data_IF_232745682476
#
_entry.id   IF_232745682476
#
_cell.length_a   1.000
_cell.length_b   1.000
_cell.length_c   1.000
_cell.angle_alpha   90.00
_cell.angle_beta   90.00
_cell.angle_gamma   90.00
#
_symmetry.space_group_name_H-M   'P 1'
#
loop_
_entity.id
_entity.type
_entity.pdbx_description
1 polymer ?
#
# COMPACT_ATOMS: atom_id res chain seq x y z
N UNK A 1 -5.19 -0.41 -13.94
CA UNK A 1 -5.81 -0.31 -12.66
C UNK A 1 -5.51 1.03 -12.27
N UNK A 2 -5.53 2.22 -13.18
CA UNK A 2 -5.18 3.31 -12.52
C UNK A 2 -3.31 3.56 -11.91
N UNK A 3 -2.80 2.95 -11.82
CA UNK A 3 -1.85 3.08 -11.60
C UNK A 3 -1.09 4.38 -12.11
N UNK A 4 -0.75 4.65 -13.61
CA UNK A 4 -0.17 5.31 -13.99
C UNK A 4 -0.49 6.68 -13.94
N UNK A 5 -2.20 6.60 -14.05
CA UNK A 5 -2.87 8.04 -13.83
C UNK A 5 -2.58 8.75 -12.83
N UNK A 6 -2.59 7.90 -11.46
CA UNK A 6 -2.23 8.27 -10.43
C UNK A 6 -0.72 9.36 -10.40
N UNK A 7 0.15 8.11 -11.04
CA UNK A 7 1.55 8.96 -10.92
C UNK A 7 1.68 9.73 -12.09
N UNK A 8 1.58 9.71 -13.05
CA UNK A 8 1.05 11.36 -13.84
C UNK A 8 0.63 12.29 -13.05
N UNK A 9 -0.76 12.23 -12.55
CA UNK A 9 -1.46 13.19 -11.74
C UNK A 9 -0.59 13.95 -10.55
N UNK A 10 0.47 13.11 -9.85
CA UNK A 10 1.04 13.59 -8.60
C UNK A 10 2.68 14.33 -9.52
N UNK A 11 2.87 13.78 -10.65
CA UNK A 11 4.08 14.52 -10.72
C UNK A 11 3.91 15.85 -11.33
N UNK A 12 2.44 16.26 -12.26
CA UNK A 12 1.62 17.23 -12.68
C UNK A 12 1.77 18.10 -10.85
N UNK A 13 0.80 17.20 -9.81
CA UNK A 13 1.24 18.50 -8.88
C UNK A 13 1.79 18.67 -8.09
N UNK A 14 3.00 17.71 -7.61
CA UNK A 14 4.29 18.13 -7.27
C UNK A 14 5.24 18.32 -7.96
N UNK A 15 5.24 18.64 -9.19
CA UNK A 15 6.45 19.59 -10.02
C UNK A 15 7.59 18.58 -9.96
N UNK A 16 7.37 17.63 -9.65
CA UNK A 16 8.88 16.19 -9.80
C UNK A 16 8.58 15.32 -10.35
N UNK A 17 9.73 14.26 -10.68
CA UNK A 17 9.33 13.11 -11.75
C UNK A 17 9.77 11.49 -10.88
N UNK A 18 10.61 10.82 -11.41
CA UNK A 18 10.11 9.22 -10.96
C UNK A 18 11.97 9.65 -9.86
N UNK A 19 11.92 9.51 -8.90
CA UNK A 19 13.18 9.22 -8.22
C UNK A 19 13.29 10.66 -7.51
N UNK A 20 12.43 12.26 -7.69
CA UNK A 20 12.60 12.96 -7.12
C UNK A 20 11.80 13.56 -6.02
N UNK A 21 12.67 14.76 -4.99
CA UNK A 21 12.25 15.25 -3.91
C UNK A 21 11.94 16.69 -4.25
N UNK A 22 10.46 16.66 -3.66
CA UNK A 22 10.06 18.01 -3.69
C UNK A 22 10.87 19.04 -2.67
N UNK A 23 11.08 20.45 -3.08
CA UNK A 23 11.98 21.31 -2.40
C UNK A 23 11.65 21.56 -1.12
N UNK A 24 10.53 21.28 -0.77
CA UNK A 24 10.67 21.24 0.75
C UNK A 24 11.07 19.88 1.28
N UNK A 25 11.33 19.39 1.24
CA UNK A 25 12.32 17.72 1.03
C UNK A 25 11.36 16.83 1.89
N UNK A 26 9.86 17.03 2.18
CA UNK A 26 8.81 16.17 2.00
C UNK A 26 8.76 14.43 1.32
N UNK A 27 8.50 14.75 0.27
CA UNK A 27 7.80 14.10 -0.69
C UNK A 27 8.81 13.65 -1.49
N UNK A 28 9.47 12.45 -2.23
CA UNK A 28 10.30 11.79 -2.91
C UNK A 28 9.50 10.77 -3.80
N UNK A 29 9.02 10.85 -5.13
CA UNK A 29 8.02 10.37 -6.07
C UNK A 29 8.91 8.97 -6.65
N UNK A 30 8.26 7.90 -6.16
CA UNK A 30 8.67 6.86 -6.94
C UNK A 30 7.93 5.65 -7.99
N UNK A 31 8.34 5.83 -9.04
CA UNK A 31 7.49 4.79 -10.00
C UNK A 31 8.10 3.34 -9.67
N UNK A 32 7.03 2.44 -8.66
CA UNK A 32 7.63 1.31 -9.33
C UNK A 32 6.51 0.22 -9.38
N UNK A 33 7.44 -1.31 -9.25
CA UNK A 33 6.89 -2.29 -10.05
C UNK A 33 5.47 -2.91 -9.11
N UNK A 34 5.34 -4.21 -9.49
CA UNK A 34 4.26 -4.86 -7.98
C UNK A 34 4.42 -4.80 -6.85
N UNK A 35 3.31 -4.44 -5.94
CA UNK A 35 3.40 -4.07 -4.41
C UNK A 35 2.37 -4.87 -3.88
N UNK A 36 2.83 -6.13 -4.50
CA UNK A 36 1.47 -7.13 -4.10
C UNK A 36 0.64 -7.09 -3.70
N UNK A 37 -0.44 -6.28 -3.84
CA UNK A 37 -1.51 -5.44 -3.55
C UNK A 37 -2.77 -5.67 -4.02
N UNK A 38 -3.02 -6.52 -5.05
CA UNK A 38 -3.35 -6.18 -6.23
C UNK A 38 -4.97 -6.10 -6.39
N UNK A 39 -5.52 -6.55 -5.07
CA UNK A 39 -6.89 -7.01 -4.83
C UNK A 39 -7.35 -5.78 -3.98
N UNK A 40 -6.62 -5.41 -3.81
CA UNK A 40 -6.89 -3.01 -3.51
C UNK A 40 -6.74 -2.73 -4.33
N UNK A 41 -6.17 -2.49 -5.57
CA UNK A 41 -5.63 -2.11 -6.82
C UNK A 41 -6.30 -0.72 -6.70
N UNK A 42 -6.46 0.41 -7.67
CA UNK A 42 -5.28 1.24 -7.52
C UNK A 42 -4.55 1.26 -5.96
N UNK A 43 -2.92 0.75 -5.79
CA UNK A 43 -2.77 1.03 -4.18
C UNK A 43 -1.04 2.41 -4.51
N UNK A 44 -1.17 2.76 -3.55
CA UNK A 44 -0.17 3.82 -3.24
C UNK A 44 0.66 3.29 -2.10
N UNK A 45 2.01 3.42 -1.74
CA UNK A 45 2.80 3.20 -0.47
C UNK A 45 3.47 4.44 0.05
N UNK A 46 2.91 4.42 0.68
CA UNK A 46 4.41 5.71 1.72
C UNK A 46 4.88 5.36 3.23
N UNK A 47 6.58 5.08 2.82
CA UNK A 47 7.00 4.76 4.21
C UNK A 47 6.59 3.20 4.58
N UNK A 48 6.31 2.26 3.91
CA UNK A 48 6.04 0.89 3.99
C UNK A 48 4.43 0.66 4.08
N UNK A 49 3.80 1.47 4.66
CA UNK A 49 2.55 1.12 4.80
C UNK A 49 1.36 1.71 3.56
N UNK A 50 0.24 1.23 3.09
CA UNK A 50 -0.69 1.04 2.44
C UNK A 50 -1.44 2.03 2.43
N UNK A 51 -1.77 2.26 0.93
CA UNK A 51 -2.88 2.97 0.74
C UNK A 51 -3.75 2.67 -0.39
N UNK A 52 -4.78 1.82 -0.07
CA UNK A 52 -5.19 0.78 -0.98
C UNK A 52 -6.35 1.81 -1.41
N UNK A 53 -7.49 1.72 -2.52
CA UNK A 53 -8.14 1.71 -3.90
C UNK A 53 -8.45 3.50 -3.77
N UNK A 54 -6.87 3.64 -4.44
CA UNK A 54 -6.26 5.25 -4.77
C UNK A 54 -7.32 5.56 -5.58
N UNK A 55 -7.31 7.20 -5.80
CA UNK A 55 -7.85 7.71 -7.22
C UNK A 55 -6.58 8.79 -7.52
N UNK A 56 -6.63 8.94 -8.52
CA UNK A 56 -5.93 10.41 -8.80
C UNK A 56 -5.58 11.66 -7.97
N UNK A 57 -7.32 11.81 -7.36
CA UNK A 57 -7.76 12.71 -6.11
C UNK A 57 -7.65 12.50 -5.20
N UNK A 58 -7.43 10.97 -4.64
CA UNK A 58 -7.00 10.72 -3.34
C UNK A 58 -5.53 10.18 -2.96
N UNK A 59 -5.15 10.33 -4.01
CA UNK A 59 -3.26 9.90 -4.24
C UNK A 59 -2.56 11.47 -4.09
N UNK A 60 -3.38 12.44 -4.60
CA UNK A 60 -3.43 13.67 -4.54
C UNK A 60 -3.60 14.66 -2.84
N UNK A 61 -5.00 14.33 -2.19
CA UNK A 61 -5.01 14.63 -1.37
C UNK A 61 -4.10 13.85 -0.09
N UNK A 62 -3.41 12.79 -0.73
CA UNK A 62 -2.22 12.28 0.52
C UNK A 62 -1.48 12.80 0.52
N UNK A 63 -1.10 13.37 -0.95
CA UNK A 63 0.50 13.65 -0.57
C UNK A 63 0.64 15.09 -0.16
N UNK A 64 -0.56 16.14 -0.32
CA UNK A 64 -1.07 17.15 0.58
C UNK A 64 -0.83 17.01 1.91
N UNK A 65 -1.93 15.93 2.56
CA UNK A 65 -1.80 15.66 4.10
C UNK A 65 -0.24 15.53 4.49
N UNK A 66 0.44 14.64 3.81
CA UNK A 66 1.99 14.65 4.02
C UNK A 66 2.57 15.94 4.16
N UNK A 67 2.47 16.39 3.47
CA UNK A 67 3.13 18.36 3.72
C UNK A 67 2.57 18.86 4.80
N UNK A 68 1.55 18.65 5.76
CA UNK A 68 0.81 19.56 6.47
C UNK A 68 0.61 18.71 7.81
N UNK A 69 0.34 19.31 8.91
CA UNK A 69 0.36 18.80 10.18
C UNK A 69 -0.64 17.40 10.57
N UNK A 70 -1.36 17.15 10.09
CA UNK A 70 -1.62 15.74 10.10
C UNK A 70 -2.39 14.86 8.89
N UNK A 71 -1.28 14.20 8.84
CA UNK A 71 -1.16 13.04 7.65
C UNK A 71 -2.06 12.21 7.91
N UNK A 72 -2.58 11.72 6.49
CA UNK A 72 -3.88 11.27 6.47
C UNK A 72 -3.24 9.89 7.22
N UNK A 73 -3.83 8.42 7.50
CA UNK A 73 -3.78 7.02 8.25
C UNK A 73 -3.62 6.47 7.02
N UNK A 74 -2.68 5.14 6.96
CA UNK A 74 -2.16 4.16 5.76
C UNK A 74 -4.03 3.49 6.15
N UNK A 75 -4.68 3.09 5.13
CA UNK A 75 -5.99 2.00 5.13
C UNK A 75 -5.17 0.53 5.90
N UNK A 76 -4.10 0.22 5.49
CA UNK A 76 -3.67 -1.12 6.34
C UNK A 76 -1.71 -0.63 6.45
N UNK A 77 -1.49 -1.19 7.55
CA UNK A 77 -0.34 -1.34 8.38
C UNK A 77 -0.26 -0.63 9.23
N UNK A 78 1.02 -0.12 10.29
CA UNK A 78 1.28 0.24 11.30
C UNK A 78 0.86 1.88 10.97
N UNK A 79 0.95 3.07 12.14
CA UNK A 79 1.10 4.53 11.68
C UNK A 79 2.14 4.71 11.39
N UNK A 80 1.99 5.99 9.93
CA UNK A 80 3.21 6.35 9.86
C UNK A 80 4.36 7.14 10.45
N UNK A 81 5.64 6.63 10.24
CA UNK A 81 6.76 7.30 10.76
C UNK A 81 7.72 7.52 9.73
N UNK A 82 8.73 9.15 9.79
CA UNK A 82 9.42 9.26 9.07
C UNK A 82 10.64 8.43 8.14
N UNK A 83 10.80 8.17 6.94
CA UNK A 83 11.80 8.03 5.95
C UNK A 83 12.96 7.35 6.92
N UNK A 84 13.44 7.72 7.95
CA UNK A 84 14.53 6.85 8.65
C UNK A 84 14.47 6.40 9.27
N UNK A 85 13.32 6.27 10.36
CA UNK A 85 13.06 5.18 11.12
C UNK A 85 12.29 4.00 10.14
N UNK A 86 11.53 4.06 9.31
CA UNK A 86 11.19 3.32 8.19
C UNK A 86 12.08 2.43 7.68
N UNK A 87 13.19 2.82 7.22
CA UNK A 87 14.51 2.17 7.03
C UNK A 87 15.28 2.06 7.92
N UNK A 88 15.34 2.14 9.47
CA UNK A 88 16.05 1.31 10.44
C UNK A 88 14.95 0.32 10.91
N UNK A 89 13.81 0.17 11.17
CA UNK A 89 13.07 -1.19 10.46
C UNK A 89 12.85 -2.02 9.84
N UNK A 90 13.18 -1.66 8.18
CA UNK A 90 13.48 -2.87 7.52
C UNK A 90 14.69 -2.97 7.42
N UNK A 91 15.65 -2.61 8.34
CA UNK A 91 17.53 -3.35 8.36
C UNK A 91 16.98 -4.32 9.72
N UNK A 92 15.66 -4.66 10.27
CA UNK A 92 16.23 -5.35 11.12
C UNK A 92 15.44 -4.80 12.35
N UNK A 93 15.30 -3.74 12.37
CA UNK A 93 15.43 -3.16 13.99
C UNK A 93 14.32 -3.09 14.28
N UNK A 94 13.99 -3.40 16.06
CA UNK A 94 12.42 -3.04 16.51
C UNK A 94 11.59 -2.48 16.19
N UNK A 95 10.62 -2.47 15.52
CA UNK A 95 9.02 -1.52 15.40
C UNK A 95 8.29 -1.56 16.55
N UNK A 96 8.22 -0.62 16.89
CA UNK A 96 7.86 0.34 18.26
C UNK A 96 6.55 0.72 18.60
N UNK A 97 6.51 0.78 16.91
CA UNK A 97 4.96 1.54 16.74
C UNK A 97 4.09 0.78 17.04
N UNK A 98 2.54 1.46 17.17
CA UNK A 98 1.96 0.23 17.93
C UNK A 98 1.32 -1.01 16.97
N UNK A 99 0.69 -1.55 16.77
CA UNK A 99 -0.12 -2.67 16.03
C UNK A 99 -1.63 -2.56 15.90
N UNK A 100 -2.12 -1.69 15.17
CA UNK A 100 -3.70 -1.81 15.65
C UNK A 100 -4.58 -2.89 14.96
N UNK A 101 -3.48 -3.93 14.42
CA UNK A 101 -4.42 -4.86 13.70
C UNK A 101 -5.00 -4.91 12.00
N UNK A 102 -4.38 -3.97 11.88
CA UNK A 102 -4.58 -3.65 10.08
C UNK A 102 -3.76 -4.65 9.04
N UNK A 103 -3.34 -5.85 9.79
CA UNK A 103 -2.07 -6.64 8.87
C UNK A 103 -2.95 -7.68 8.18
N UNK A 104 -4.50 -8.14 8.65
CA UNK A 104 -5.15 -9.32 8.21
C UNK A 104 -5.50 -9.36 6.75
N UNK A 105 -6.50 -10.45 6.22
CA UNK A 105 -6.37 -9.95 4.85
C UNK A 105 -8.00 -9.98 4.87
N UNK A 106 -8.59 -8.80 4.05
CA UNK A 106 -9.62 -7.86 4.10
C UNK A 106 -10.49 -8.59 2.96
N UNK A 107 -11.89 -7.75 2.85
CA UNK A 107 -13.08 -8.76 2.10
C UNK A 107 -12.36 -8.81 0.86
N UNK A 108 -11.74 -8.15 -0.27
CA UNK A 108 -11.30 -8.17 -1.19
C UNK A 108 -11.03 -9.31 -1.34
N UNK A 109 -9.80 -9.61 -0.39
CA UNK A 109 -8.78 -10.69 -0.68
C UNK A 109 -9.55 -11.56 -0.10
N UNK A 110 -10.28 -12.14 0.83
CA UNK A 110 -11.05 -13.37 1.35
C UNK A 110 -12.29 -13.38 0.24
N UNK A 111 -12.77 -12.65 -1.05
CA UNK A 111 -14.15 -13.12 -1.81
C UNK A 111 -13.71 -14.36 -2.31
N UNK A 112 -12.70 -14.91 -2.53
CA UNK A 112 -12.52 -16.22 -3.30
C UNK A 112 -12.83 -17.32 -2.68
N UNK A 113 -12.24 -17.00 -1.43
CA UNK A 113 -12.58 -18.13 -0.44
C UNK A 113 -13.92 -18.22 0.23
N UNK A 114 -14.88 -17.25 0.20
CA UNK A 114 -16.15 -17.41 0.68
C UNK A 114 -17.02 -17.76 -0.25
N UNK A 115 -16.69 -17.61 -1.82
CA UNK A 115 -17.05 -17.92 -2.69
C UNK A 115 -17.30 -19.68 -2.83
N UNK A 116 -15.44 -19.89 -2.73
CA UNK A 116 -15.62 -21.35 -2.79
C UNK A 116 -16.11 -22.16 -1.53
N UNK A 117 -16.32 -22.03 -0.19
CA UNK A 117 -17.31 -22.49 1.11
C UNK A 117 -18.40 -22.54 0.46
N UNK A 118 -18.95 -21.07 0.11
CA UNK A 118 -20.45 -20.87 -0.61
C UNK A 118 -21.11 -22.36 -1.43
N UNK A 119 -19.88 -22.77 -2.29
CA UNK A 119 -20.34 -23.70 -3.18
C UNK A 119 -19.99 -24.90 -3.08
N UNK A 120 -19.35 -25.81 -1.29
CA UNK A 120 -18.11 -26.54 -1.32
C UNK A 120 -17.40 -26.82 -2.36
N UNK A 121 -16.93 -25.85 -2.74
CA UNK A 121 -15.68 -26.10 -3.69
C UNK A 121 -14.37 -26.51 -3.14
N UNK A 122 -13.88 -27.85 -3.08
CA UNK A 122 -12.48 -28.44 -2.55
C UNK A 122 -11.25 -28.60 -3.80
N UNK A 123 -10.33 -28.13 -3.31
CA UNK A 123 -9.32 -28.94 -4.01
C UNK A 123 -9.25 -30.31 -4.55
N UNK A 124 -9.26 -30.39 -5.61
CA UNK A 124 -8.83 -31.94 -6.34
C UNK A 124 -7.66 -32.54 -5.19
N UNK A 125 -8.15 -33.86 -5.22
CA UNK A 125 -6.71 -34.71 -4.11
C UNK A 125 -5.83 -34.34 -4.88
N UNK A 126 -5.07 -34.49 -4.04
CA UNK A 126 -3.16 -34.51 -4.53
C UNK A 126 -2.65 -35.49 -4.80
N UNK A 127 -2.01 -35.63 -6.47
CA UNK A 127 -1.70 -36.87 -7.40
C UNK A 127 -0.68 -37.45 -6.22
N UNK A 128 -0.40 -38.91 -6.29
CA UNK A 128 0.10 -39.74 -5.58
C UNK A 128 -0.30 -39.48 -3.55
N UNK A 129 -1.11 -38.52 -3.04
CA UNK A 129 -1.28 -39.15 -1.91
C UNK A 129 -1.66 -40.37 -1.01
N UNK A 130 -1.93 -41.34 -1.98
CA UNK A 130 -1.91 -42.83 -1.71
C UNK A 130 -0.83 -43.69 -1.93
N UNK A 131 0.13 -43.34 -2.75
CA UNK A 131 1.85 -44.43 -3.09
C UNK A 131 2.53 -44.06 -1.40
#
# INVERSE_FOLDING_TARGET
>A
MGGDAIFDRLKEHLGVGHDETTSDGVVTLQHIECNAACDYAPVVMVNWEFFDNQTPESARELVDSLRSDTPKAPTRGAPLCGFRQTSRILAGLPDQRPDEGQGGPGAPTLAGLQVARKNDMQAPPTPGADE
#
